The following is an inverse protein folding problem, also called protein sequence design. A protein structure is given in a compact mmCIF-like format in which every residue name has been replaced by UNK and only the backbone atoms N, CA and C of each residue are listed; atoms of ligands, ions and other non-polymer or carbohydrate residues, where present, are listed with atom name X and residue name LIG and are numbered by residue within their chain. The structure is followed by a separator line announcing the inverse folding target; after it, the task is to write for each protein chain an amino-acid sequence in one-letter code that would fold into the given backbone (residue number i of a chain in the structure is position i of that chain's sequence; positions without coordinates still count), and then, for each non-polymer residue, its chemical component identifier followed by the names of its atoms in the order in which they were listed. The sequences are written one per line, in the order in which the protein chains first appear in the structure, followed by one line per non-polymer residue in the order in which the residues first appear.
data_IF_750273981279
#
_entry.id   IF_750273981279
#
_cell.length_a   1.000
_cell.length_b   1.000
_cell.length_c   1.000
_cell.angle_alpha   90.00
_cell.angle_beta   90.00
_cell.angle_gamma   90.00
#
_symmetry.space_group_name_H-M   'P 1'
#
loop_
_entity.id
_entity.type
_entity.pdbx_description
1 polymer ?
#
# COMPACT_ATOMS: atom_id res chain seq x y z
N UNK A 1 17.58 -2.21 -1.04
CA UNK A 1 16.06 -2.63 -0.06
C UNK A 1 16.27 -4.03 1.08
N UNK A 2 15.47 -3.83 2.35
CA UNK A 2 15.57 -4.77 3.15
C UNK A 2 14.80 -5.82 2.46
N UNK A 3 15.58 -7.49 1.95
CA UNK A 3 14.42 -8.64 2.02
C UNK A 3 13.62 -8.78 3.28
N UNK A 4 13.52 -8.86 4.15
CA UNK A 4 12.15 -8.65 5.76
C UNK A 4 11.27 -8.01 4.89
N UNK A 5 11.36 -6.41 4.66
CA UNK A 5 10.40 -5.68 3.99
C UNK A 5 9.60 -6.32 3.16
N UNK A 6 10.66 -6.98 2.00
CA UNK A 6 9.97 -7.36 0.84
C UNK A 6 8.87 -8.90 1.03
N UNK A 7 9.41 -9.91 1.67
CA UNK A 7 8.95 -10.58 2.35
C UNK A 7 7.23 -10.26 3.58
N UNK A 8 8.11 -8.78 4.21
CA UNK A 8 6.36 -8.63 4.65
C UNK A 8 5.38 -7.86 4.14
N UNK A 9 6.21 -7.59 2.66
CA UNK A 9 4.98 -6.67 1.28
C UNK A 9 4.55 -8.10 1.47
N UNK A 10 5.22 -9.09 0.97
CA UNK A 10 4.55 -10.17 0.26
C UNK A 10 3.62 -10.64 1.41
N UNK A 11 3.40 -10.82 2.52
CA UNK A 11 2.68 -11.31 3.48
C UNK A 11 1.29 -10.30 3.62
N UNK A 12 1.76 -9.52 3.48
CA UNK A 12 0.50 -7.96 3.62
C UNK A 12 -0.48 -8.23 2.67
N UNK A 13 0.01 -8.35 1.64
CA UNK A 13 -0.52 -8.42 0.60
C UNK A 13 -1.36 -9.36 0.40
N UNK A 14 -0.87 -10.67 0.47
CA UNK A 14 -1.95 -11.84 0.81
C UNK A 14 -2.91 -11.82 1.91
N UNK A 15 -2.70 -11.46 3.01
CA UNK A 15 -3.16 -11.26 4.28
C UNK A 15 -4.59 -10.66 3.78
N UNK A 16 -4.72 -9.15 2.66
CA UNK A 16 -5.14 -8.52 1.89
C UNK A 16 -6.40 -8.75 0.86
N UNK A 17 -5.62 -10.10 0.30
CA UNK A 17 -6.31 -10.51 -0.29
C UNK A 17 -7.46 -12.19 0.14
N UNK A 18 -6.93 -11.99 1.27
CA UNK A 18 -7.77 -13.33 1.67
C UNK A 18 -8.93 -12.71 3.01
N UNK A 19 -8.71 -11.48 3.01
CA UNK A 19 -9.60 -10.08 3.73
C UNK A 19 -10.99 -9.72 2.53
N UNK A 20 -10.23 -9.69 1.05
CA UNK A 20 -11.11 -9.24 0.09
C UNK A 20 -11.84 -10.61 -0.20
N UNK A 21 -11.68 -11.83 -0.03
CA UNK A 21 -12.47 -13.17 -0.29
C UNK A 21 -13.39 -13.42 0.61
N UNK A 22 -13.07 -12.99 1.88
CA UNK A 22 -14.02 -13.21 3.07
C UNK A 22 -15.30 -11.98 2.37
N UNK A 23 -14.99 -10.63 2.39
CA UNK A 23 -15.55 -9.70 1.70
C UNK A 23 -16.37 -10.11 0.60
N UNK A 24 -16.23 -10.63 -0.12
CA UNK A 24 -16.83 -11.08 -1.55
C UNK A 24 -17.57 -12.27 -1.65
N UNK A 25 -17.01 -13.48 -0.93
CA UNK A 25 -17.67 -14.24 -1.14
C UNK A 25 -18.47 -14.61 0.08
N UNK A 26 -18.48 -14.09 1.31
CA UNK A 26 -19.39 -14.19 2.56
C UNK A 26 -20.03 -12.87 3.20
N UNK A 27 -19.72 -11.88 2.65
CA UNK A 27 -19.94 -10.38 2.64
C UNK A 27 -19.43 -10.01 4.68
N UNK A 28 -18.83 -10.38 4.70
CA UNK A 28 -18.12 -10.16 5.75
C UNK A 28 -18.56 -11.44 6.47
N UNK A 29 -19.32 -12.39 6.74
CA UNK A 29 -20.46 -13.33 7.63
C UNK A 29 -19.66 -14.88 7.72
N UNK A 30 -18.28 -14.92 7.10
CA UNK A 30 -17.56 -16.25 7.12
C UNK A 30 -17.95 -16.82 8.48
N UNK A 31 -17.98 -18.32 8.54
CA UNK A 31 -18.28 -19.15 9.61
C UNK A 31 -16.57 -19.48 9.96
N UNK A 32 -16.34 -20.31 10.91
CA UNK A 32 -15.04 -20.39 12.04
C UNK A 32 -13.97 -19.11 12.33
N UNK A 33 -13.11 -19.84 12.86
CA UNK A 33 -11.99 -18.80 13.95
C UNK A 33 -11.28 -18.31 12.61
N UNK A 34 -11.28 -18.97 11.44
CA UNK A 34 -10.00 -18.27 10.67
C UNK A 34 -10.76 -17.33 9.47
N UNK A 35 -12.50 -17.50 9.24
CA UNK A 35 -12.43 -17.04 8.87
C UNK A 35 -13.64 -15.74 8.98
N UNK A 36 -13.79 -15.89 10.47
CA UNK A 36 -13.24 -14.48 11.39
C UNK A 36 -12.23 -13.73 11.68
N UNK A 37 -11.43 -14.36 11.64
CA UNK A 37 -9.66 -13.75 11.81
C UNK A 37 -9.52 -12.80 10.62
N UNK A 38 -9.58 -13.27 9.44
CA UNK A 38 -9.52 -13.02 8.60
C UNK A 38 -10.99 -11.73 8.05
N UNK A 39 -11.95 -11.57 8.45
CA UNK A 39 -13.02 -10.86 8.02
C UNK A 39 -12.49 -9.28 8.90
N UNK A 40 -12.32 -10.01 10.30
CA UNK A 40 -12.40 -8.39 11.23
C UNK A 40 -10.85 -7.84 11.54
N UNK A 41 -9.42 -8.39 11.43
CA UNK A 41 -8.47 -8.23 11.14
C UNK A 41 -7.66 -8.03 9.84
N UNK A 42 -7.80 -8.78 8.68
CA UNK A 42 -7.27 -8.98 7.56
C UNK A 42 -6.89 -7.37 6.83
N UNK A 43 -7.49 -6.76 7.34
CA UNK A 43 -7.36 -5.31 6.65
C UNK A 43 -6.07 -4.59 7.12
N UNK A 44 -5.50 -4.98 8.13
CA UNK A 44 -4.36 -4.67 8.95
C UNK A 44 -3.09 -4.99 8.20
N UNK A 45 -3.09 -5.74 6.82
CA UNK A 45 -2.25 -5.56 5.44
C UNK A 45 -1.65 -4.18 5.39
N UNK A 46 -2.36 -3.42 5.19
CA UNK A 46 -2.89 -2.11 4.71
C UNK A 46 -2.38 -1.04 5.68
N UNK A 47 -2.05 -1.43 6.66
CA UNK A 47 -1.39 -0.61 7.94
C UNK A 47 -0.02 -1.19 8.05
N UNK A 48 0.26 -1.97 7.95
CA UNK A 48 1.92 -2.24 7.54
C UNK A 48 2.53 -1.67 6.09
N UNK A 49 1.57 -2.12 5.15
CA UNK A 49 1.84 -1.29 4.05
C UNK A 49 2.31 0.69 4.37
N UNK A 50 1.67 1.08 4.80
CA UNK A 50 1.45 2.18 5.12
C UNK A 50 2.58 2.75 5.87
N UNK A 51 2.79 1.59 7.07
CA UNK A 51 4.11 2.04 7.76
C UNK A 51 5.74 2.00 7.00
N UNK A 52 5.75 0.87 6.05
CA UNK A 52 6.96 0.66 5.28
C UNK A 52 7.09 1.63 4.22
N UNK A 53 5.71 1.96 3.85
CA UNK A 53 5.84 3.16 2.62
C UNK A 53 6.20 4.29 3.32
N UNK A 54 6.28 5.04 4.60
CA UNK A 54 7.19 5.84 5.26
C UNK A 54 8.13 5.92 5.78
N UNK A 55 8.44 4.10 6.05
CA UNK A 55 10.10 4.31 6.41
C UNK A 55 10.90 4.24 5.22
N UNK A 56 10.49 3.24 3.78
CA UNK A 56 10.95 3.24 2.38
C UNK A 56 11.22 4.68 2.24
N UNK A 57 10.41 5.58 2.07
CA UNK A 57 10.91 6.99 1.38
C UNK A 57 11.72 7.68 2.18
N UNK A 58 11.63 7.55 3.55
CA UNK A 58 12.55 8.47 4.33
C UNK A 58 14.11 7.59 3.91
N UNK A 59 13.94 6.46 3.79
CA UNK A 59 15.56 6.07 3.31
C UNK A 59 15.84 6.22 2.49
N UNK A 60 14.95 6.41 1.16
CA UNK A 60 15.03 6.71 0.18
C UNK A 60 15.54 8.13 -0.75
N UNK A 61 15.04 8.78 0.22
CA UNK A 61 15.74 10.43 0.03
C UNK A 61 15.73 11.63 1.19
N UNK A 62 16.67 10.26 2.28
CA UNK A 62 17.26 11.68 3.22
C UNK A 62 18.25 12.15 2.92
N UNK A 63 19.42 11.55 1.93
CA UNK A 63 20.64 12.17 1.67
C UNK A 63 20.60 12.53 0.03
N UNK A 64 19.75 12.58 -0.16
CA UNK A 64 19.53 13.48 -1.20
C UNK A 64 18.86 14.65 -1.90
N UNK A 65 19.94 15.49 -2.80
CA UNK A 65 19.07 16.65 -3.49
C UNK A 65 18.34 16.23 -4.59
N UNK A 66 17.16 16.57 -3.75
CA UNK A 66 15.87 15.61 -5.44
C UNK A 66 14.68 17.40 -5.03
N UNK A 67 14.80 17.48 -6.63
CA UNK A 67 13.87 18.51 -6.58
C UNK A 67 12.47 18.14 -6.61
N UNK A 68 11.21 18.66 -5.57
CA UNK A 68 10.29 18.29 -5.44
C UNK A 68 9.47 17.66 -6.29
N UNK A 69 9.58 18.69 -7.62
CA UNK A 69 9.04 17.47 -8.91
C UNK A 69 9.58 16.55 -9.39
N UNK A 70 10.63 16.55 -9.10
CA UNK A 70 11.24 14.81 -9.70
C UNK A 70 10.91 13.72 -8.26
N UNK A 71 10.56 13.70 -7.12
CA UNK A 71 10.07 12.89 -6.59
C UNK A 71 8.55 12.67 -6.98
N UNK A 72 8.10 13.97 -6.83
CA UNK A 72 6.74 13.32 -7.46
C UNK A 72 6.45 12.76 -8.27
N UNK A 73 7.48 12.55 -9.90
CA UNK A 73 7.15 12.36 -10.86
C UNK A 73 7.78 10.88 -10.51
N UNK A 74 8.70 10.71 -10.19
CA UNK A 74 9.38 9.26 -9.65
C UNK A 74 7.71 8.23 -8.93
N UNK A 75 7.52 9.15 -8.09
CA UNK A 75 6.55 8.50 -7.43
C UNK A 75 5.10 7.98 -8.13
N UNK A 76 4.64 9.30 -9.12
CA UNK A 76 3.93 9.26 -10.27
C UNK A 76 4.24 7.76 -10.85
N UNK A 77 4.93 7.88 -11.57
CA UNK A 77 5.29 6.79 -12.51
C UNK A 77 5.47 4.99 -12.31
N UNK A 78 5.67 5.33 -10.78
CA UNK A 78 5.79 3.97 -9.92
C UNK A 78 4.01 3.46 -10.31
N UNK A 79 3.32 4.26 -9.37
CA UNK A 79 1.99 3.71 -9.34
C UNK A 79 1.01 4.38 -9.95
N UNK A 80 0.89 5.25 -10.33
CA UNK A 80 -0.07 5.78 -11.35
C UNK A 80 -0.19 4.99 -13.01
N UNK A 81 0.47 4.39 -13.47
CA UNK A 81 0.19 3.38 -15.03
C UNK A 81 -0.48 2.40 -14.38
N UNK A 82 -0.17 1.51 -13.27
CA UNK A 82 -1.03 0.36 -13.39
C UNK A 82 -2.20 0.66 -12.47
N UNK A 83 -2.42 1.56 -11.20
CA UNK A 83 -3.39 2.05 -11.18
C UNK A 83 -4.38 2.54 -12.29
N UNK A 84 -4.04 3.33 -13.38
CA UNK A 84 -4.91 3.71 -14.01
C UNK A 84 -5.57 2.55 -14.96
N UNK A 85 -4.63 1.87 -15.26
CA UNK A 85 -5.16 0.50 -16.25
C UNK A 85 -5.80 -0.55 -15.19
N UNK A 86 -5.86 -0.48 -13.97
CA UNK A 86 -6.34 -1.47 -13.43
C UNK A 86 -8.14 -0.53 -13.19
N UNK A 87 -8.11 0.25 -12.85
CA UNK A 87 -9.18 1.27 -12.62
C UNK A 87 -9.66 1.06 -14.06
N UNK A 88 -9.48 1.33 -15.29
CA UNK A 88 -9.94 1.49 -16.39
C UNK A 88 -10.58 0.07 -16.44
N UNK A 89 -10.03 -1.01 -16.39
CA UNK A 89 -10.56 -2.44 -16.20
C UNK A 89 -11.70 -2.65 -15.46
N UNK A 90 -11.56 -2.11 -14.29
CA UNK A 90 -12.61 -2.42 -13.25
C UNK A 90 -13.80 -1.70 -14.11
N UNK A 91 -13.66 -0.16 -14.35
CA UNK A 91 -14.92 0.70 -15.14
C UNK A 91 -15.49 0.08 -16.44
N UNK A 92 -14.66 -0.81 -17.21
CA UNK A 92 -14.77 -1.64 -18.16
C UNK A 92 -15.68 -2.30 -17.94
N UNK A 93 -15.80 -3.23 -16.97
CA UNK A 93 -16.10 -4.31 -16.07
C UNK A 93 -17.00 -4.30 -15.77
N UNK A 94 -17.67 -3.10 -15.15
CA UNK A 94 -18.57 -2.35 -14.04
C UNK A 94 -19.53 -1.99 -15.35
N UNK A 95 -19.32 -1.66 -16.78
CA UNK A 95 -20.34 -1.49 -18.02
C UNK A 95 -20.69 -2.42 -18.79
N UNK A 96 -19.70 -3.86 -18.98
CA UNK A 96 -20.29 -4.83 -19.57
C UNK A 96 -20.08 -6.13 -18.60
N UNK A 97 -19.75 -6.19 -17.67
CA UNK A 97 -20.75 -7.46 -16.45
C UNK A 97 -20.84 -7.18 -15.45
N UNK A 98 -21.60 -6.27 -15.23
CA UNK A 98 -22.23 -5.56 -13.69
C UNK A 98 -22.68 -6.57 -13.32
N UNK A 99 -22.97 -7.76 -13.70
CA UNK A 99 -23.44 -8.91 -12.50
C UNK A 99 -22.45 -9.97 -12.16
N UNK A 100 -21.21 -9.38 -12.39
CA UNK A 100 -20.22 -9.99 -11.76
C UNK A 100 -19.74 -9.17 -10.10
N UNK A 101 -19.90 -8.06 -10.12
CA UNK A 101 -20.30 -7.15 -9.04
C UNK A 101 -21.14 -5.88 -8.43
N UNK A 102 -22.81 -6.89 -7.97
CA UNK A 102 -23.65 -5.95 -8.23
C UNK A 102 -24.20 -5.06 -7.50
N UNK A 103 -22.97 -5.09 -6.03
CA UNK A 103 -23.14 -3.89 -5.26
C UNK A 103 -22.19 -2.51 -6.00
N UNK A 104 -21.85 -2.61 -6.71
CA UNK A 104 -20.53 -1.77 -7.64
C UNK A 104 -21.20 -0.86 -8.46
N UNK A 105 -20.93 0.68 -8.89
CA UNK A 105 -21.06 1.41 -9.85
C UNK A 105 -20.53 2.30 -10.23
N UNK A 106 -20.97 2.89 -11.29
CA UNK A 106 -19.59 3.82 -11.82
C UNK A 106 -20.47 4.81 -12.59
N UNK A 107 -20.09 5.85 -12.47
CA UNK A 107 -20.64 6.89 -13.17
C UNK A 107 -19.32 7.57 -13.78
N UNK A 108 -19.23 8.65 -14.82
CA UNK A 108 -18.46 9.18 -15.62
C UNK A 108 -17.03 10.42 -14.40
N UNK A 109 -18.22 11.21 -13.42
CA UNK A 109 -17.58 11.94 -12.84
C UNK A 109 -16.76 10.84 -11.67
N UNK A 110 -17.04 10.53 -11.12
CA UNK A 110 -16.32 9.21 -10.04
C UNK A 110 -15.36 8.60 -10.95
N UNK A 111 -15.50 8.32 -12.40
CA UNK A 111 -14.62 7.66 -12.62
C UNK A 111 -13.22 8.51 -12.44
N UNK A 112 -13.69 9.65 -13.40
CA UNK A 112 -12.38 10.57 -13.64
C UNK A 112 -11.98 11.12 -12.15
N UNK A 113 -12.73 11.21 -10.66
CA UNK A 113 -12.13 11.85 -9.68
C UNK A 113 -11.20 10.18 -9.34
N UNK A 114 -11.87 9.04 -9.29
CA UNK A 114 -10.53 7.81 -9.24
C UNK A 114 -9.46 8.46 -10.08
N UNK A 115 -9.51 8.25 -11.60
CA UNK A 115 -8.02 8.39 -11.87
C UNK A 115 -7.18 9.02 -11.31
N UNK A 116 -7.88 10.98 -10.48
CA UNK A 116 -7.24 11.63 -10.46
C UNK A 116 -6.83 11.61 -8.81
N UNK A 117 -7.09 10.34 -8.13
CA UNK A 117 -6.59 9.98 -7.02
C UNK A 117 -7.32 10.86 -5.67
N UNK A 118 -8.81 11.53 -6.13
CA UNK A 118 -9.50 12.57 -5.43
C UNK A 118 -10.71 12.03 -4.84
N UNK A 119 -10.71 11.55 -3.35
CA UNK A 119 -11.76 11.37 -2.66
C UNK A 119 -13.09 11.53 -3.14
N UNK A 120 -13.68 10.73 -3.56
CA UNK A 120 -15.56 11.09 -3.95
C UNK A 120 -16.41 9.76 -2.91
N UNK A 121 -18.02 9.87 -3.05
CA UNK A 121 -18.40 9.35 -2.48
C UNK A 121 -19.24 8.37 -3.75
N UNK A 122 -18.63 7.02 -3.78
CA UNK A 122 -19.11 5.76 -4.59
C UNK A 122 -20.55 5.94 -5.27
N UNK A 123 -20.83 5.60 -6.72
CA UNK A 123 -22.17 5.53 -6.58
C UNK A 123 -22.70 4.42 -6.69
N UNK A 124 -22.26 3.52 -5.86
CA UNK A 124 -22.76 2.80 -5.13
C UNK A 124 -23.27 2.57 -3.85
N UNK A 125 -23.02 3.49 -2.97
CA UNK A 125 -23.42 4.23 -1.70
C UNK A 125 -22.61 3.70 -0.41
N UNK A 126 -21.43 3.02 -0.87
CA UNK A 126 -20.82 2.54 0.57
C UNK A 126 -19.55 3.26 0.78
N UNK A 127 -19.70 4.88 0.74
CA UNK A 127 -18.60 5.55 1.23
C UNK A 127 -17.50 5.92 -0.02
N UNK A 128 -16.31 6.50 0.48
CA UNK A 128 -15.11 7.32 -0.08
C UNK A 128 -14.58 6.51 -0.94
N UNK A 129 -14.71 5.71 -1.84
CA UNK A 129 -14.05 4.53 -2.27
C UNK A 129 -14.04 4.76 -4.42
N UNK A 130 -12.81 4.73 -4.60
CA UNK A 130 -13.07 4.69 -6.15
C UNK A 130 -13.01 3.63 -6.66
N UNK A 131 -13.68 3.91 -8.15
CA UNK A 131 -13.78 2.97 -9.23
C UNK A 131 -13.58 1.59 -8.91
N UNK A 132 -11.82 1.64 -8.80
CA UNK A 132 -10.68 0.22 -8.34
C UNK A 132 -10.97 0.68 -6.47
N UNK A 133 -12.12 -0.12 -5.79
CA UNK A 133 -12.17 -0.09 -4.53
C UNK A 133 -11.37 0.29 -3.74
N UNK A 134 -10.41 -0.88 -3.97
CA UNK A 134 -8.63 -1.02 -3.20
C UNK A 134 -7.90 0.05 -3.29
N UNK A 135 -8.11 1.09 -4.46
CA UNK A 135 -7.31 2.50 -4.56
C UNK A 135 -7.58 3.01 -3.56
N UNK A 136 -8.98 3.34 -2.80
CA UNK A 136 -8.81 4.21 -1.55
C UNK A 136 -7.65 4.47 -0.57
N UNK A 137 -6.89 3.32 -0.49
CA UNK A 137 -5.02 3.81 0.38
C UNK A 137 -4.14 4.21 -0.50
N UNK A 138 -4.33 4.32 -2.03
CA UNK A 138 -3.49 5.35 -3.23
C UNK A 138 -3.99 6.56 -2.92
N UNK A 139 -5.12 6.82 -2.77
CA UNK A 139 -5.55 8.25 -2.14
C UNK A 139 -4.93 8.53 -1.30
N UNK A 140 -4.56 7.87 0.20
CA UNK A 140 -3.20 8.30 1.10
C UNK A 140 -2.30 8.45 0.77
N UNK A 141 -1.63 7.54 -0.10
CA UNK A 141 -0.15 7.44 -0.19
C UNK A 141 0.21 8.71 -1.54
N UNK A 142 -0.97 8.47 -2.32
CA UNK A 142 -0.26 9.98 -3.48
C UNK A 142 -0.55 11.49 -2.59
N UNK A 143 -1.49 11.20 -1.44
CA UNK A 143 -1.35 12.79 -0.71
C UNK A 143 0.13 13.00 0.37
N UNK A 144 0.14 11.92 1.19
CA UNK A 144 1.57 11.62 1.41
C UNK A 144 2.69 11.95 0.69
N UNK A 145 2.28 11.35 -0.25
CA UNK A 145 3.98 12.28 -1.39
C UNK A 145 4.23 13.75 -1.92
N UNK A 146 2.57 14.10 -2.23
CA UNK A 146 2.39 15.06 -2.11
C UNK A 146 2.56 16.13 -1.17
N UNK A 147 2.26 16.29 0.52
CA UNK A 147 2.95 16.66 1.52
C UNK A 147 4.45 16.01 1.74
N UNK A 148 4.44 15.08 1.73
CA UNK A 148 5.91 14.85 2.10
C UNK A 148 6.89 15.75 0.62
N UNK A 149 6.69 15.90 -0.36
CA UNK A 149 7.24 16.67 -1.42
C UNK A 149 7.86 17.80 -0.73
N UNK A 150 6.96 18.70 0.43
CA UNK A 150 7.34 20.00 0.91
C UNK A 150 8.80 19.72 1.55
N UNK A 151 8.90 18.51 2.04
CA UNK A 151 10.36 18.82 2.85
C UNK A 151 11.16 18.85 2.06
N UNK A 152 11.66 18.73 0.70
CA UNK A 152 12.60 19.15 0.26
C UNK A 152 13.07 20.94 0.30
N UNK A 153 11.47 21.64 0.13
CA UNK A 153 11.89 23.10 0.50
C UNK A 153 13.14 23.59 1.77
N UNK A 154 13.10 22.37 2.86
CA UNK A 154 13.84 23.29 3.69
C UNK A 154 15.22 21.87 4.22
N UNK A 155 16.21 22.10 4.98
CA UNK A 155 17.44 21.52 5.66
C UNK A 155 17.23 20.75 5.83
N UNK A 156 17.30 19.51 5.46
CA UNK A 156 17.30 18.24 6.05
C UNK A 156 17.03 17.86 7.70
N UNK A 157 17.61 18.70 8.34
CA UNK A 157 17.41 18.36 10.01
C UNK A 157 15.89 18.84 10.42
N UNK A 158 14.90 19.52 9.61
CA UNK A 158 13.65 19.88 9.78
C UNK A 158 12.93 18.75 8.89
N UNK A 159 13.08 18.35 8.10
CA UNK A 159 12.04 17.44 7.05
C UNK A 159 11.36 16.42 7.96
N UNK A 160 11.72 16.06 8.95
CA UNK A 160 10.73 15.32 9.74
C UNK A 160 9.59 15.67 10.81
N UNK A 161 10.46 16.76 11.18
CA UNK A 161 9.24 17.53 12.01
C UNK A 161 8.22 18.36 11.23
N UNK A 162 8.61 18.70 9.49
CA UNK A 162 8.34 19.55 9.00
C UNK A 162 6.82 18.43 8.00
N UNK A 163 7.22 17.00 7.91
CA UNK A 163 6.44 16.17 7.33
C UNK A 163 5.01 16.12 8.54
N UNK A 164 5.95 15.88 9.56
CA UNK A 164 4.56 15.57 10.90
C UNK A 164 3.82 16.72 11.53
N UNK A 165 4.32 18.12 11.04
CA UNK A 165 3.43 19.05 11.43
C UNK A 165 2.45 19.61 10.30
N UNK A 166 3.13 19.02 9.07
CA UNK A 166 2.09 19.34 7.83
C UNK A 166 1.13 18.39 7.96
N UNK A 167 1.26 17.06 8.08
CA UNK A 167 0.61 16.20 7.86
C UNK A 167 -0.61 16.47 9.42
N UNK A 168 -0.34 16.65 10.33
CA UNK A 168 -0.96 17.54 11.59
C UNK A 168 -2.30 18.57 10.90
N UNK A 169 -1.29 19.42 10.40
CA UNK A 169 -2.14 20.99 10.24
C UNK A 169 -3.27 20.44 9.21
N UNK A 170 -2.90 19.47 7.89
CA UNK A 170 -3.85 19.21 6.84
C UNK A 170 -4.81 18.22 7.70
N UNK A 171 -4.55 17.14 8.39
CA UNK A 171 -5.43 16.21 8.53
C UNK A 171 -6.27 16.28 10.29
N UNK A 172 -5.91 17.29 10.95
CA UNK A 172 -7.01 17.72 11.50
C UNK A 172 -7.57 19.28 11.58
N UNK A 173 -6.47 20.15 11.42
CA UNK A 173 -6.86 21.49 11.22
C UNK A 173 -7.98 22.36 9.60
N UNK A 174 -7.64 22.06 8.74
CA UNK A 174 -7.63 21.83 7.56
C UNK A 174 -9.32 20.98 7.28
N UNK A 175 -9.20 19.99 7.62
CA UNK A 175 -10.42 18.79 7.52
C UNK A 175 -11.34 19.43 8.47
N UNK A 176 -11.24 19.90 9.52
CA UNK A 176 -11.90 20.36 10.75
C UNK A 176 -12.31 21.57 10.26
N UNK A 177 -11.98 22.20 9.57
CA UNK A 177 -12.33 24.15 8.68
C UNK A 177 -12.90 23.79 7.66
N UNK A 178 -13.51 22.27 7.13
CA UNK A 178 -14.16 22.00 5.88
C UNK A 178 -13.23 22.62 4.82
N UNK A 179 -11.95 23.10 4.86
CA UNK A 179 -11.69 23.41 3.76
C UNK A 179 -10.55 22.22 2.73
N UNK A 180 -10.78 20.61 3.68
CA UNK A 180 -10.38 19.69 2.49
C UNK A 180 -11.66 18.58 2.73
N UNK A 181 -11.63 17.84 2.41
CA UNK A 181 -12.36 16.15 2.26
C UNK A 181 -12.55 15.39 3.47
N UNK A 182 -13.24 15.15 4.32
CA UNK A 182 -13.18 14.41 5.11
C UNK A 182 -12.28 12.99 5.50
N UNK A 183 -12.29 12.49 4.30
CA UNK A 183 -11.25 11.72 3.99
C UNK A 183 -10.43 11.24 4.64
N UNK A 184 -9.30 12.58 4.52
CA UNK A 184 -8.07 12.94 4.87
C UNK A 184 -8.14 13.27 6.71
N UNK A 185 -9.44 13.34 7.14
CA UNK A 185 -9.00 13.17 8.93
C UNK A 185 -8.85 11.54 9.03
N UNK A 186 -8.77 10.42 8.66
CA UNK A 186 -8.48 9.01 8.86
C UNK A 186 -7.23 8.88 9.38
N UNK A 187 -6.98 8.38 10.66
CA UNK A 187 -5.63 8.22 11.59
C UNK A 187 -4.55 7.49 11.03
N UNK A 188 -5.35 6.63 10.16
CA UNK A 188 -4.27 5.99 9.55
C UNK A 188 -3.02 6.65 8.61
N UNK A 189 -3.37 8.03 8.38
CA UNK A 189 -2.50 9.04 7.85
C UNK A 189 -0.97 8.99 8.70
N UNK A 190 -1.06 8.56 9.97
CA UNK A 190 0.15 8.77 11.04
C UNK A 190 1.20 7.04 11.07
N UNK A 191 0.11 6.56 10.24
CA UNK A 191 1.13 5.80 10.24
C UNK A 191 2.39 5.77 9.11
N UNK A 192 2.21 6.61 7.99
CA UNK A 192 3.70 6.98 7.64
C UNK A 192 4.67 7.43 8.19
N UNK A 193 3.99 8.40 9.54
CA UNK A 193 5.06 9.00 10.64
C UNK A 193 5.94 7.65 11.39
N UNK A 194 4.82 6.52 12.25
CA UNK A 194 5.76 5.30 12.46
C UNK A 194 6.70 4.73 11.65
N UNK A 195 6.52 4.83 10.42
CA UNK A 195 7.46 4.13 9.30
C UNK A 195 8.74 5.06 9.74
N UNK A 196 8.41 6.55 8.89
CA UNK A 196 9.56 7.36 8.92
C UNK A 196 10.60 7.01 10.42
N UNK A 197 9.76 7.28 11.52
CA UNK A 197 10.12 6.42 13.19
C UNK A 197 11.43 5.82 13.06
N UNK A 198 10.94 4.53 12.51
CA UNK A 198 11.47 3.03 11.82
C UNK A 198 13.05 3.72 11.54
N UNK A 199 12.65 4.65 10.01
CA UNK A 199 13.54 4.65 9.11
C UNK A 199 14.70 5.36 10.32
N UNK A 200 14.44 6.61 10.49
CA UNK A 200 15.51 7.46 11.31
C UNK A 200 16.50 6.24 12.57
N UNK A 201 15.39 5.57 13.62
CA UNK A 201 15.99 4.62 14.23
C UNK A 201 17.40 3.55 13.47
N UNK A 202 16.53 2.96 12.41
CA UNK A 202 17.70 2.24 11.34
C UNK A 202 18.77 2.67 11.32
N UNK A 203 18.55 4.23 10.97
CA UNK A 203 19.98 5.23 10.19
C UNK A 203 20.46 5.80 11.31
N UNK A 204 20.36 5.77 12.52
CA UNK A 204 21.24 5.53 13.85
C UNK A 204 21.66 4.45 14.45
N UNK A 205 21.53 3.13 13.88
CA UNK A 205 21.89 1.69 14.32
C UNK A 205 21.18 1.73 15.58
N UNK A 206 20.02 2.46 15.97
CA UNK A 206 20.01 1.58 17.49
C UNK A 206 18.91 0.15 17.05
N UNK A 207 18.56 -0.14 15.81
CA UNK A 207 17.88 -1.37 15.61
C UNK A 207 18.47 -2.60 16.19
N UNK A 208 18.07 -2.98 16.89
CA UNK A 208 19.16 -4.51 17.37
C UNK A 208 18.92 -5.71 16.75
N UNK A 209 19.71 -6.03 16.23
CA UNK A 209 19.78 -7.50 15.52
C UNK A 209 19.46 -8.56 16.35
N UNK A 210 18.65 -9.94 15.95
CA UNK A 210 18.71 -10.66 17.19
C UNK A 210 17.28 -11.51 16.81
N UNK A 211 16.98 -12.76 17.33
CA UNK A 211 15.82 -13.40 17.13
C UNK A 211 14.89 -13.30 18.56
N UNK A 212 15.24 -13.59 19.49
CA UNK A 212 14.41 -12.95 20.77
C UNK A 212 13.20 -12.39 21.06
N UNK A 213 14.07 -11.19 20.38
CA UNK A 213 13.20 -9.42 21.10
C UNK A 213 12.29 -9.48 20.12
N UNK A 214 12.80 -9.29 18.62
CA UNK A 214 11.96 -9.23 17.48
C UNK A 214 10.93 -10.45 17.72
N UNK A 215 10.83 -11.67 17.64
CA UNK A 215 9.75 -12.79 18.06
C UNK A 215 8.72 -12.25 19.27
N UNK A 216 9.17 -11.75 20.29
CA UNK A 216 8.42 -11.66 21.49
C UNK A 216 7.22 -9.92 20.84
N UNK A 217 8.49 -9.48 19.70
CA UNK A 217 7.51 -7.83 19.51
C UNK A 217 6.38 -8.93 18.08
N UNK A 218 7.14 -9.55 17.37
CA UNK A 218 6.29 -10.44 16.85
C UNK A 218 4.55 -10.74 17.95
N UNK A 219 5.16 -11.76 18.40
CA UNK A 219 4.23 -12.13 19.15
C UNK A 219 3.37 -11.34 19.73
N UNK A 220 3.63 -10.17 20.61
CA UNK A 220 3.05 -8.85 21.03
C UNK A 220 2.22 -8.19 20.23
N UNK A 221 2.32 -8.21 18.72
CA UNK A 221 2.00 -7.60 17.85
C UNK A 221 0.29 -8.15 17.36
N UNK A 222 0.71 -9.72 17.25
CA UNK A 222 -0.50 -10.33 16.97
C UNK A 222 -1.41 -10.26 17.76
N UNK A 223 -1.10 -11.02 19.36
CA UNK A 223 -1.98 -10.29 20.34
C UNK A 223 -3.03 -9.03 20.33
N UNK A 224 -1.94 -8.07 20.00
CA UNK A 224 -2.83 -6.87 20.09
C UNK A 224 -3.89 -6.40 18.68
N UNK A 225 -3.34 -7.11 17.63
CA UNK A 225 -4.06 -7.33 16.59
C UNK A 225 -5.46 -8.01 16.88
N UNK A 226 -5.10 -9.18 17.16
CA UNK A 226 -5.97 -10.12 17.40
C UNK A 226 -7.32 -9.79 18.59
N UNK A 227 -7.13 -9.35 19.62
CA UNK A 227 -8.03 -8.53 20.90
C UNK A 227 -8.61 -7.23 20.51
N UNK A 228 -7.96 -6.02 20.17
CA UNK A 228 -7.78 -4.80 19.99
C UNK A 228 -9.06 -4.98 18.44
N UNK A 229 -9.90 -3.79 18.10
CA UNK A 229 -10.85 -3.97 17.21
C UNK A 229 -10.36 -2.83 16.33
N UNK A 230 -10.22 -2.50 15.48
CA UNK A 230 -10.26 -1.11 14.47
C UNK A 230 -10.66 0.37 15.24
N UNK A 231 -11.48 0.42 16.44
CA UNK A 231 -12.04 1.88 16.75
C UNK A 231 -11.29 2.42 17.28
N UNK A 232 -9.89 2.53 17.50
CA UNK A 232 -8.75 3.26 17.43
C UNK A 232 -7.18 3.10 16.62
N UNK A 233 -7.68 3.06 15.36
CA UNK A 233 -7.49 2.51 14.05
C UNK A 233 -5.41 2.54 14.56
N UNK A 234 -5.15 3.52 14.97
CA UNK A 234 -3.63 3.97 14.80
C UNK A 234 -3.17 3.25 16.25
N UNK A 235 -3.64 3.29 17.43
CA UNK A 235 -3.60 2.45 18.37
C UNK A 235 -3.25 0.69 18.36
N UNK A 236 -4.55 0.47 17.86
CA UNK A 236 -4.65 -1.13 17.90
C UNK A 236 -3.86 -1.91 16.74
N UNK A 237 -3.70 -1.15 15.38
CA UNK A 237 -3.44 -1.78 14.39
C UNK A 237 -1.90 -0.98 14.00
N UNK A 238 -2.51 0.77 13.75
CA UNK A 238 -0.75 1.10 13.41
C UNK A 238 0.61 0.94 14.40
N UNK A 239 0.43 1.20 15.89
CA UNK A 239 1.30 1.12 16.32
C UNK A 239 1.92 -1.19 16.35
N UNK A 240 0.76 -1.94 16.40
CA UNK A 240 1.30 -2.85 16.21
C UNK A 240 1.83 -3.24 14.56
N UNK A 241 1.40 -2.86 13.97
CA UNK A 241 1.78 -3.13 12.29
C UNK A 241 3.37 -2.08 12.45
N UNK A 242 3.77 -1.29 13.18
CA UNK A 242 4.65 -0.71 13.30
C UNK A 242 6.04 -1.18 14.03
N UNK A 243 5.28 -2.24 14.84
CA UNK A 243 6.11 -3.18 15.55
C UNK A 243 6.73 -4.53 14.88
N UNK A 244 5.62 -4.92 14.03
CA UNK A 244 5.66 -5.81 13.37
C UNK A 244 7.11 -5.51 11.75
N UNK A 245 6.78 -4.32 11.64
CA UNK A 245 7.99 -3.34 10.65
C UNK A 245 9.21 -4.04 10.65
N UNK A 246 9.31 -3.21 12.69
CA UNK A 246 10.76 -2.91 12.97
C UNK A 246 11.66 -4.62 13.92
N UNK A 247 10.30 -5.16 13.92
CA UNK A 247 10.95 -6.51 14.40
C UNK A 247 11.42 -7.47 12.86
N UNK A 248 10.54 -7.16 11.78
CA UNK A 248 11.31 -7.97 10.31
C UNK A 248 12.47 -6.95 9.92
N UNK A 249 12.73 -5.70 10.63
CA UNK A 249 13.82 -5.38 9.68
C UNK A 249 14.89 -5.40 10.78
N UNK A 250 14.99 -5.89 12.35
CA UNK A 250 15.96 -6.78 13.55
C UNK A 250 16.03 -8.11 12.62
N UNK A 251 15.13 -8.71 12.28
CA UNK A 251 15.20 -9.92 11.49
C UNK A 251 15.81 -9.93 10.23
N UNK A 252 16.74 -8.97 9.21
CA UNK A 252 17.04 -8.74 8.30
C UNK A 252 18.03 -9.76 7.73
N UNK A 253 19.16 -10.24 8.71
CA UNK A 253 20.04 -11.06 8.91
C UNK A 253 19.95 -12.26 8.36
N UNK A 254 18.42 -13.20 8.59
CA UNK A 254 17.55 -14.26 8.64
C UNK A 254 16.98 -14.12 7.13
N UNK A 255 16.73 -13.04 6.56
CA UNK A 255 15.81 -13.15 5.12
C UNK A 255 16.71 -13.06 4.03
N UNK A 256 18.47 -11.85 4.60
CA UNK A 256 19.03 -11.56 3.15
C UNK A 256 19.65 -12.49 2.18
N UNK A 257 19.55 -12.19 1.21
CA UNK A 257 19.98 -12.93 -0.20
C UNK A 257 18.82 -13.95 -0.83
N UNK A 258 17.75 -13.83 -0.17
CA UNK A 258 16.42 -14.85 0.00
C UNK A 258 15.86 -13.72 -1.90
N UNK A 259 15.98 -14.41 -3.17
CA UNK A 259 15.67 -14.27 -4.04
C UNK A 259 14.12 -14.31 -4.65
N UNK A 260 13.24 -15.46 -3.78
CA UNK A 260 11.78 -15.68 -3.91
C UNK A 260 11.37 -14.41 -2.90
N UNK A 261 11.51 -14.56 -1.87
CA UNK A 261 11.06 -13.57 -0.92
C UNK A 261 10.89 -11.86 -1.53
N UNK A 262 12.30 -11.99 -1.90
CA UNK A 262 12.46 -10.43 -3.10
C UNK A 262 11.19 -10.51 -4.05
N UNK A 263 11.65 -11.30 -5.22
CA UNK A 263 10.59 -11.25 -5.87
C UNK A 263 9.31 -11.02 -5.66
N UNK A 264 8.65 -11.97 -4.59
CA UNK A 264 6.99 -11.71 -4.20
C UNK A 264 6.63 -10.71 -3.38
N UNK A 265 7.81 -9.55 -2.98
CA UNK A 265 7.69 -9.05 -2.26
C UNK A 265 8.04 -7.43 -3.29
N UNK A 266 8.62 -7.60 -4.37
CA UNK A 266 8.28 -6.50 -6.03
C UNK A 266 7.44 -6.61 -6.38
N UNK A 267 6.43 -7.83 -6.52
CA UNK A 267 5.06 -8.23 -7.10
C UNK A 267 4.30 -7.90 -6.52
N UNK A 268 4.10 -7.13 -5.08
CA UNK A 268 2.96 -7.29 -4.02
C UNK A 268 2.02 -6.06 -4.41
N UNK A 269 2.45 -5.04 -5.09
CA UNK A 269 1.64 -4.00 -5.71
C UNK A 269 0.57 -4.16 -6.72
N UNK A 270 1.07 -4.66 -7.73
CA UNK A 270 0.52 -5.72 -8.41
C UNK A 270 -0.17 -6.77 -8.45
N UNK A 271 -0.15 -7.68 -7.28
CA UNK A 271 -1.11 -8.34 -6.29
C UNK A 271 -2.28 -7.34 -5.89
N UNK A 272 -1.73 -6.81 -5.26
CA UNK A 272 -2.79 -5.49 -4.40
C UNK A 272 -4.37 -4.96 -5.43
N UNK A 273 -3.66 -4.51 -7.00
CA UNK A 273 -4.27 -4.23 -7.81
C UNK A 273 -5.16 -5.22 -8.72
N UNK A 274 -4.39 -6.55 -8.71
CA UNK A 274 -5.08 -7.53 -9.51
C UNK A 274 -6.64 -8.32 -8.96
N UNK A 275 -5.90 -8.68 -7.33
CA UNK A 275 -6.70 -9.32 -6.85
C UNK A 275 -8.31 -9.44 -6.57
N UNK A 276 -8.80 -8.27 -6.59
CA UNK A 276 -10.77 -7.70 -6.52
C UNK A 276 -10.97 -8.55 -7.72
N UNK A 277 -10.29 -7.92 -9.10
CA UNK A 277 -10.87 -8.55 -10.44
C UNK A 277 -11.31 -9.76 -10.60
N UNK A 278 -9.79 -10.66 -9.89
CA UNK A 278 -9.91 -11.83 -9.86
C UNK A 278 -10.64 -12.79 -8.82
N UNK A 279 -11.29 -12.10 -7.91
CA UNK A 279 -12.06 -12.18 -6.71
C UNK A 279 -13.13 -12.06 -7.39
N UNK A 280 -13.98 -11.02 -7.64
CA UNK A 280 -15.31 -10.60 -8.82
C UNK A 280 -15.40 -11.77 -9.47
N UNK A 281 -14.76 -12.17 -10.34
CA UNK A 281 -14.96 -12.92 -11.94
C UNK A 281 -14.98 -14.88 -10.58
N UNK A 282 -14.17 -14.90 -10.13
CA UNK A 282 -14.57 -16.27 -8.95
C UNK A 282 -15.66 -15.94 -8.22
N UNK A 283 -16.16 -15.36 -7.56
CA UNK A 283 -17.23 -14.90 -6.97
C UNK A 283 -18.39 -15.14 -7.94
N UNK A 284 -18.67 -14.54 -9.34
CA UNK A 284 -19.69 -15.36 -10.53
C UNK A 284 -20.02 -16.46 -10.44
N UNK A 285 -18.19 -17.09 -11.31
CA UNK A 285 -18.73 -18.67 -11.60
C UNK A 285 -18.67 -19.28 -10.51
N UNK A 286 -18.21 -19.12 -8.95
CA UNK A 286 -19.11 -20.00 -8.11
C UNK A 286 -20.69 -19.68 -7.96
N UNK A 287 -21.27 -18.95 -8.15
CA UNK A 287 -22.81 -18.79 -7.99
C UNK A 287 -22.97 -19.37 -9.57
N UNK A 288 -22.71 -19.37 -10.80
CA UNK A 288 -23.28 -19.74 -11.55
C UNK A 288 -22.72 -21.43 -11.84
N UNK A 289 -21.59 -21.82 -11.30
CA UNK A 289 -21.68 -23.10 -11.72
C UNK A 289 -21.71 -24.17 -10.62
N UNK A 290 -22.07 -23.41 -9.24
CA UNK A 290 -22.48 -24.04 -7.82
C UNK A 290 -21.07 -24.52 -7.04
N UNK A 291 -20.23 -24.24 -7.36
CA UNK A 291 -18.39 -24.44 -6.86
C UNK A 291 -18.60 -23.81 -5.55
N UNK A 292 -17.89 -24.68 -4.44
CA UNK A 292 -17.08 -24.22 -3.27
C UNK A 292 -16.47 -22.98 -2.93
N UNK A 293 -17.23 -22.03 -2.58
CA UNK A 293 -15.97 -20.59 -2.25
C UNK A 293 -15.12 -20.83 -1.83
N UNK A 294 -14.54 -22.18 -1.30
CA UNK A 294 -12.92 -22.44 -0.95
C UNK A 294 -12.38 -23.22 -2.21
N UNK A 295 -12.99 -23.34 -2.83
CA UNK A 295 -12.67 -24.59 -4.12
C UNK A 295 -12.03 -23.34 -5.25
N UNK A 296 -13.29 -22.29 -5.62
CA UNK A 296 -13.15 -21.34 -6.35
C UNK A 296 -11.76 -20.24 -5.90
N UNK A 297 -11.38 -20.08 -4.88
CA UNK A 297 -10.57 -18.61 -4.30
C UNK A 297 -8.94 -20.02 -4.15
N UNK A 298 -9.02 -21.25 -4.52
CA UNK A 298 -8.03 -22.21 -4.29
C UNK A 298 -7.69 -22.24 -5.97
N UNK A 299 -8.43 -22.09 -7.30
CA UNK A 299 -8.35 -21.51 -8.24
C UNK A 299 -8.05 -19.96 -8.64
N UNK A 300 -8.34 -19.02 -7.87
CA UNK A 300 -8.46 -18.15 -7.64
C UNK A 300 -6.63 -17.63 -7.45
N UNK A 301 -6.26 -18.14 -6.36
CA UNK A 301 -4.84 -17.88 -5.73
C UNK A 301 -3.68 -17.93 -6.89
N UNK A 302 -3.11 -19.12 -7.59
CA UNK A 302 -2.43 -19.55 -8.59
C UNK A 302 -2.67 -17.98 -9.99
N UNK A 303 -3.97 -18.01 -9.77
CA UNK A 303 -4.17 -17.05 -10.99
C UNK A 303 -4.09 -15.26 -10.92
N UNK A 304 -4.27 -15.11 -9.33
CA UNK A 304 -3.82 -13.55 -8.96
C UNK A 304 -2.11 -13.70 -9.08
N UNK A 305 -1.52 -14.77 -8.43
CA UNK A 305 -0.09 -14.78 -8.35
C UNK A 305 0.37 -15.00 -10.05
N UNK A 306 0.33 -15.35 -10.89
CA UNK A 306 0.45 -15.37 -12.60
C UNK A 306 -0.02 -13.99 -12.87
N UNK A 307 -1.44 -13.34 -12.67
CA UNK A 307 -1.26 -12.60 -13.77
C UNK A 307 -0.69 -10.42 -12.41
N UNK A 308 -0.35 -11.30 -11.17
CA UNK A 308 0.12 -10.18 -10.71
C UNK A 308 1.66 -10.18 -11.45
N UNK A 309 2.34 -11.26 -11.70
CA UNK A 309 3.35 -11.51 -12.41
C UNK A 309 4.13 -11.03 -13.07
N UNK A 310 3.09 -11.09 -14.14
CA UNK A 310 2.68 -10.59 -15.91
C UNK A 310 2.56 -8.62 -15.48
N UNK A 311 1.80 -8.61 -14.70
CA UNK A 311 1.73 -6.88 -14.50
C UNK A 311 2.84 -6.43 -13.85
N UNK A 312 3.15 -6.87 -13.03
CA UNK A 312 4.84 -6.55 -12.70
C UNK A 312 5.67 -6.73 -13.27
N UNK A 313 5.89 -7.35 -14.59
CA UNK A 313 6.90 -6.89 -15.67
C UNK A 313 6.43 -6.24 -16.27
N UNK A 314 5.24 -6.22 -16.42
CA UNK A 314 4.71 -5.27 -17.83
C UNK A 314 4.82 -3.89 -17.39
N UNK A 315 3.63 -3.28 -15.99
CA UNK A 315 3.49 -2.32 -15.82
C UNK A 315 4.45 -1.36 -15.08
N UNK A 316 4.99 -2.32 -13.82
CA UNK A 316 5.51 -1.71 -13.04
C UNK A 316 7.41 -2.28 -13.30
N UNK A 317 7.78 -2.66 -14.30
CA UNK A 317 9.15 -2.83 -14.77
C UNK A 317 9.10 -2.25 -16.27
N UNK A 318 8.90 -2.71 -17.26
CA UNK A 318 8.85 -2.60 -18.54
C UNK A 318 7.83 -0.72 -18.67
N UNK A 319 7.10 -0.85 -18.51
CA UNK A 319 6.26 0.35 -18.73
C UNK A 319 7.15 1.46 -17.98
N UNK A 320 7.58 1.10 -16.64
CA UNK A 320 7.99 2.30 -15.85
C UNK A 320 9.53 2.79 -16.38
N UNK A 321 10.24 2.31 -16.99
CA UNK A 321 11.73 2.38 -17.44
C UNK A 321 11.70 2.81 -18.53
N UNK A 322 10.51 2.81 -19.47
CA UNK A 322 10.21 3.43 -20.93
C UNK A 322 9.76 5.10 -20.86
N UNK A 323 8.67 4.95 -19.93
CA UNK A 323 8.31 6.54 -19.11
C UNK A 323 9.57 6.91 -18.19
N UNK A 324 10.53 6.15 -17.58
CA UNK A 324 11.72 7.36 -16.41
C UNK A 324 12.68 7.83 -17.29
N UNK A 325 12.49 7.19 -18.75
CA UNK A 325 13.55 7.28 -19.51
C UNK A 325 13.33 8.79 -20.64
N UNK A 326 12.03 8.58 -20.81
CA UNK A 326 11.71 10.21 -21.95
C UNK A 326 11.50 11.51 -20.99
N UNK A 327 11.63 11.04 -19.47
CA UNK A 327 11.87 12.18 -18.49
C UNK A 327 13.10 12.07 -17.64
N UNK A 328 14.04 11.67 -18.14
CA UNK A 328 15.85 11.84 -17.98
C UNK A 328 16.16 13.33 -18.54
N UNK A 329 16.97 13.37 -17.69
CA UNK A 329 17.36 15.38 -17.84
C UNK A 329 18.48 14.47 -19.31
N UNK A 330 18.75 15.28 -20.38
CA UNK A 330 19.65 14.99 -21.52
C UNK A 330 20.99 14.77 -20.70
N UNK A 331 21.77 13.94 -21.32
CA UNK A 331 22.85 13.29 -21.62
C UNK A 331 24.32 14.28 -21.69
N UNK A 332 24.19 15.36 -21.03
CA UNK A 332 25.41 16.56 -21.37
C UNK A 332 25.08 18.07 -20.55
N UNK A 333 24.19 17.71 -19.45
CA UNK A 333 24.46 18.40 -18.50
C UNK A 333 25.98 18.54 -17.56
N UNK A 334 26.45 19.33 -16.48
CA UNK A 334 27.16 19.20 -15.56
C UNK A 334 26.75 18.10 -14.50
N UNK A 335 27.56 17.21 -14.67
CA UNK A 335 27.12 16.23 -13.56
C UNK A 335 27.81 16.82 -12.10
N UNK A 336 26.64 16.76 -11.34
CA UNK A 336 27.33 17.51 -9.73
C UNK A 336 28.34 16.20 -9.16
N UNK A 337 29.39 16.39 -9.62
CA UNK A 337 30.57 14.99 -8.55
C UNK A 337 29.77 15.13 -7.38
N UNK A 338 29.23 14.18 -7.16
CA UNK A 338 29.28 13.54 -5.41
C UNK A 338 29.41 12.23 -5.63
N UNK A 339 30.64 11.88 -5.16
CA UNK A 339 31.26 10.79 -4.22
C UNK A 339 30.68 9.35 -4.00
N UNK A 340 31.27 8.41 -4.21
CA UNK A 340 31.01 6.97 -4.04
C UNK A 340 30.42 6.26 -3.96
N UNK A 341 30.02 5.67 -4.91
CA UNK A 341 29.91 3.65 -4.54
C UNK A 341 29.64 3.27 -3.43
N UNK A 342 28.81 3.34 -2.50
CA UNK A 342 28.70 2.77 -1.60
C UNK A 342 27.67 1.69 -2.10
N UNK A 343 27.34 0.67 -2.04
CA UNK A 343 26.96 -0.55 -2.03
C UNK A 343 25.46 -0.86 -0.77
N UNK A 344 24.29 -0.71 -0.61
CA UNK A 344 23.41 -0.47 0.34
C UNK A 344 22.64 -1.69 -0.33
#
# INVERSE_FOLDING_TARGET
MLFSLQALRALAAWVVVCHHFMQIFFDFHASGPIGQFLTDRGAVGVDIFFVISGMVIYLSTRDKAIAPQRFLLNRALRIVPAYWFYTALMGLLLLTARQWMPHQAVDLEHFVLSLLFIPAENPGGYGQYPTLNVGWTLNYEMFFYLLFSLVFLVRQQHRVLLVAVVLLLVSEVLTRAGLLNHFYRNNIVYEFLLGIGIGVLYRRGWIVQGLWLPLAMLAMAAVAIHFLDASRRLLHWGLPSALIVLACVSLEPYFKGNRLLKALGDSSYSVYLVHVLVLYGGWFASQRLGMSPYAVFALCVPLIALLSWGSYLLLEKRLYRQLSGWFAPPAGGPVPVTLSRQNY
#
